data_IF_840878123555
#
_entry.id   IF_840878123555
#
_cell.length_a   1.000
_cell.length_b   1.000
_cell.length_c   1.000
_cell.angle_alpha   90.00
_cell.angle_beta   90.00
_cell.angle_gamma   90.00
#
_symmetry.space_group_name_H-M   'P 1'
#
loop_
_entity.id
_entity.type
_entity.pdbx_description
1 polymer ?
#
# COMPACT_ATOMS: atom_id res chain seq x y z
N UNK A 1 9.09 -16.90 53.46
CA UNK A 1 9.74 -15.28 53.24
C UNK A 1 10.38 -15.09 52.55
N UNK A 2 10.69 -14.48 51.36
CA UNK A 2 9.65 -12.80 50.86
C UNK A 2 9.79 -13.42 49.49
N UNK A 3 8.50 -12.74 49.01
CA UNK A 3 7.54 -13.37 47.84
C UNK A 3 8.86 -11.83 47.04
N UNK A 4 8.82 -12.01 45.28
CA UNK A 4 8.95 -11.32 44.74
C UNK A 4 7.99 -10.67 44.45
N UNK A 5 7.04 -9.43 43.94
CA UNK A 5 6.03 -8.88 43.50
C UNK A 5 6.86 -8.22 41.99
N UNK A 6 6.55 -8.52 41.22
CA UNK A 6 6.57 -7.95 39.98
C UNK A 6 5.59 -6.24 39.92
N UNK A 7 6.08 -5.28 39.63
CA UNK A 7 5.41 -4.12 39.44
C UNK A 7 4.64 -4.16 38.37
N UNK A 8 3.49 -4.46 38.21
CA UNK A 8 2.26 -3.98 37.03
C UNK A 8 2.34 -2.81 37.41
N UNK A 9 2.75 -1.97 36.73
CA UNK A 9 2.43 -0.44 36.91
C UNK A 9 1.12 -0.64 36.43
N UNK A 10 -0.24 -0.24 37.23
CA UNK A 10 -1.29 0.13 36.72
C UNK A 10 -1.85 1.23 35.19
N UNK A 11 -2.83 1.30 34.76
CA UNK A 11 -3.29 1.92 33.79
C UNK A 11 -3.48 3.29 34.49
N UNK A 12 -2.34 4.33 33.42
CA UNK A 12 -2.70 5.59 33.88
C UNK A 12 -3.98 5.96 33.69
N UNK A 13 -4.37 6.89 34.57
CA UNK A 13 -5.74 7.79 34.91
C UNK A 13 -6.71 7.50 33.20
N UNK A 14 -7.56 6.68 33.25
CA UNK A 14 -8.48 6.79 31.96
C UNK A 14 -8.79 8.37 31.50
N UNK A 15 -9.03 9.19 32.28
CA UNK A 15 -9.56 10.36 32.04
C UNK A 15 -8.11 11.22 31.34
N UNK A 16 -6.69 10.76 31.60
CA UNK A 16 -5.74 11.37 30.81
C UNK A 16 -5.76 11.09 29.08
N UNK A 17 -5.84 9.57 29.22
CA UNK A 17 -5.86 8.77 28.15
C UNK A 17 -7.14 9.21 27.01
N UNK A 18 -8.07 9.81 27.34
CA UNK A 18 -9.66 9.99 26.62
C UNK A 18 -8.92 11.59 26.19
N UNK A 19 -8.36 12.21 26.54
CA UNK A 19 -8.07 13.89 26.92
C UNK A 19 -6.56 13.54 25.61
N UNK A 20 -5.56 12.77 25.78
CA UNK A 20 -4.65 12.98 24.95
C UNK A 20 -4.66 12.27 23.51
N UNK A 21 -5.98 11.10 23.32
CA UNK A 21 -6.69 10.87 21.85
C UNK A 21 -7.31 11.95 21.26
N UNK A 22 -8.04 12.70 22.07
CA UNK A 22 -8.49 14.35 21.35
C UNK A 22 -7.84 15.41 20.90
N UNK A 23 -6.42 15.39 21.77
CA UNK A 23 -5.65 16.46 21.64
C UNK A 23 -4.97 15.88 20.28
N UNK A 24 -4.77 14.51 19.82
CA UNK A 24 -3.87 13.83 18.59
C UNK A 24 -5.15 13.90 17.74
N UNK A 25 -6.39 13.64 17.60
CA UNK A 25 -7.38 13.92 16.62
C UNK A 25 -7.40 15.17 16.28
N UNK A 26 -7.42 16.35 17.13
CA UNK A 26 -7.18 17.93 16.66
C UNK A 26 -5.91 18.13 15.99
N UNK A 27 -4.52 17.62 16.39
CA UNK A 27 -3.45 17.75 15.42
C UNK A 27 -3.85 16.81 14.00
N UNK A 28 -4.68 15.94 13.88
CA UNK A 28 -4.68 14.62 12.89
C UNK A 28 -5.43 15.60 11.97
N UNK A 29 -6.57 16.49 12.73
CA UNK A 29 -7.41 17.15 11.63
C UNK A 29 -6.78 18.45 11.33
N UNK A 30 -5.92 19.47 11.77
CA UNK A 30 -5.09 20.38 11.31
C UNK A 30 -3.81 20.11 10.54
N UNK A 31 -3.26 18.85 10.97
CA UNK A 31 -2.34 18.40 9.84
C UNK A 31 -2.90 18.29 8.24
N UNK A 32 -4.24 17.57 8.77
CA UNK A 32 -4.86 17.10 7.37
C UNK A 32 -5.31 18.54 6.83
N UNK A 33 -5.46 19.27 7.30
CA UNK A 33 -6.11 20.52 6.48
C UNK A 33 -4.62 20.95 6.06
N UNK A 34 -3.73 21.24 6.37
CA UNK A 34 -2.32 21.51 6.14
C UNK A 34 -2.41 21.41 4.57
N UNK A 35 -2.12 19.40 5.04
CA UNK A 35 -1.56 18.78 3.71
C UNK A 35 -2.53 19.12 2.19
N UNK A 36 -3.88 19.47 2.42
CA UNK A 36 -5.05 19.20 1.51
C UNK A 36 -4.88 20.89 0.95
N UNK A 37 -4.23 21.86 1.76
CA UNK A 37 -4.16 23.33 1.64
C UNK A 37 -2.75 23.24 0.83
N UNK A 38 -1.83 22.23 1.31
CA UNK A 38 -0.56 22.13 0.10
C UNK A 38 -0.93 22.09 -1.24
N UNK A 39 -1.39 20.79 -0.80
CA UNK A 39 -1.55 19.79 -2.01
C UNK A 39 -2.21 20.70 -3.09
N UNK A 40 -3.79 21.38 -2.85
CA UNK A 40 -4.61 22.59 -3.47
C UNK A 40 -3.63 23.44 -4.87
N UNK A 41 -2.37 24.27 -3.88
CA UNK A 41 -1.69 25.45 -3.33
C UNK A 41 -0.88 24.46 -4.92
N UNK A 42 -0.23 23.23 -4.67
CA UNK A 42 0.77 22.95 -5.63
C UNK A 42 0.02 22.92 -6.69
N UNK A 43 -0.85 22.01 -6.94
CA UNK A 43 -1.87 21.90 -8.24
C UNK A 43 -2.28 23.12 -9.26
N UNK A 44 -2.85 24.10 -8.20
CA UNK A 44 -2.56 25.73 -8.84
C UNK A 44 -1.78 26.15 -9.87
N UNK A 45 -0.85 25.80 -8.78
CA UNK A 45 0.90 26.95 -9.36
C UNK A 45 1.47 26.01 -10.82
N UNK A 46 0.75 25.01 -11.57
CA UNK A 46 1.32 24.07 -12.10
C UNK A 46 2.39 22.62 -11.69
N UNK A 47 1.93 22.25 -10.08
CA UNK A 47 1.99 21.11 -10.20
C UNK A 47 1.07 19.85 -10.49
N UNK A 48 1.75 19.16 -12.10
CA UNK A 48 0.54 18.30 -12.00
C UNK A 48 0.70 17.01 -11.15
N UNK A 49 -0.19 17.10 -10.15
CA UNK A 49 -0.58 16.19 -9.40
C UNK A 49 -0.54 14.68 -10.31
N UNK A 50 -0.12 13.58 -9.91
CA UNK A 50 -0.02 12.21 -9.23
C UNK A 50 -0.78 11.19 -10.83
N UNK A 51 -0.76 11.89 -11.86
CA UNK A 51 -0.73 11.64 -12.74
C UNK A 51 0.69 11.62 -13.17
N UNK A 52 1.24 10.73 -13.93
CA UNK A 52 2.58 10.48 -14.40
C UNK A 52 2.76 11.43 -15.73
N UNK A 53 3.31 12.43 -15.85
CA UNK A 53 3.06 12.96 -17.45
C UNK A 53 2.72 12.12 -18.77
N UNK A 54 3.52 11.04 -18.47
CA UNK A 54 3.78 9.76 -18.81
C UNK A 54 2.18 9.53 -19.60
N UNK A 55 1.45 9.39 -19.05
CA UNK A 55 -0.08 9.35 -19.18
C UNK A 55 -0.84 9.77 -20.42
N UNK A 56 -0.24 11.31 -20.24
CA UNK A 56 -0.89 12.35 -20.81
C UNK A 56 -0.12 12.41 -22.52
N UNK A 57 1.06 12.62 -22.25
CA UNK A 57 2.28 13.12 -23.14
C UNK A 57 2.21 11.75 -24.02
N UNK A 58 1.90 10.59 -24.23
CA UNK A 58 2.46 9.57 -24.94
C UNK A 58 1.06 8.81 -25.51
N UNK A 59 0.04 9.45 -25.37
CA UNK A 59 -1.37 8.85 -26.03
C UNK A 59 -1.48 7.58 -25.19
N UNK A 60 -0.76 6.98 -24.20
CA UNK A 60 -1.32 5.71 -23.44
C UNK A 60 -2.41 6.16 -22.98
N UNK A 61 -3.18 7.18 -22.37
CA UNK A 61 -4.35 7.45 -21.60
C UNK A 61 -5.25 7.10 -22.63
N UNK A 62 -5.05 7.61 -23.64
CA UNK A 62 -6.13 6.95 -25.29
C UNK A 62 -6.06 6.08 -25.76
N UNK A 63 -5.00 4.78 -25.07
CA UNK A 63 -5.09 3.56 -25.82
C UNK A 63 -5.10 2.63 -24.58
N UNK A 64 -5.32 3.28 -23.09
CA UNK A 64 -5.82 2.49 -22.39
C UNK A 64 -7.41 2.55 -21.93
N UNK A 65 -8.12 3.98 -22.51
CA UNK A 65 -9.62 4.38 -22.63
C UNK A 65 -10.39 3.16 -23.66
N UNK A 66 -9.43 3.40 -25.33
CA UNK A 66 -10.20 2.43 -26.17
C UNK A 66 -9.31 1.19 -26.00
N UNK A 67 -8.62 0.28 -24.71
CA UNK A 67 -8.87 -1.13 -24.44
C UNK A 67 -10.44 -1.18 -23.09
N UNK A 68 -10.57 -0.25 -22.30
CA UNK A 68 -11.46 -0.12 -21.92
C UNK A 68 -12.88 -0.19 -22.55
N UNK A 69 -13.11 0.21 -23.74
CA UNK A 69 -14.08 0.41 -24.28
C UNK A 69 -14.39 -0.73 -25.05
N UNK A 70 -12.95 -1.49 -25.85
CA UNK A 70 -13.14 -2.70 -26.18
C UNK A 70 -13.41 -3.71 -25.47
N UNK A 71 -12.79 -3.63 -23.92
CA UNK A 71 -13.60 -4.78 -22.86
C UNK A 71 -15.20 -4.90 -22.96
N UNK A 72 -15.54 -3.69 -22.49
CA UNK A 72 -16.90 -3.42 -22.20
C UNK A 72 -17.76 -3.85 -23.42
N UNK A 73 -17.38 -4.08 -24.93
CA UNK A 73 -18.21 -3.76 -26.07
C UNK A 73 -18.34 -5.99 -26.22
N UNK A 74 -17.05 -6.17 -25.86
CA UNK A 74 -16.82 -8.30 -25.90
C UNK A 74 -17.52 -8.30 -24.78
N UNK A 75 -17.25 -7.82 -23.43
CA UNK A 75 -18.72 -7.79 -22.19
C UNK A 75 -20.41 -7.85 -22.62
N UNK A 76 -20.54 -6.79 -22.89
CA UNK A 76 -21.80 -6.69 -23.23
C UNK A 76 -22.43 -7.88 -24.81
N UNK A 77 -21.39 -8.17 -25.90
CA UNK A 77 -21.51 -9.33 -26.88
C UNK A 77 -21.57 -10.89 -26.30
N UNK A 78 -21.01 -10.75 -24.55
CA UNK A 78 -21.31 -12.09 -24.14
C UNK A 78 -21.97 -12.45 -22.94
N UNK A 79 -23.44 -11.95 -23.03
CA UNK A 79 -24.37 -12.14 -21.89
C UNK A 79 -24.38 -13.08 -21.10
N UNK A 80 -24.03 -14.21 -21.41
CA UNK A 80 -24.28 -15.84 -21.20
C UNK A 80 -23.18 -15.60 -19.61
N UNK A 81 -21.78 -15.31 -20.32
CA UNK A 81 -20.37 -15.64 -19.49
C UNK A 81 -20.92 -14.35 -17.92
N UNK A 82 -21.56 -12.83 -18.51
CA UNK A 82 -21.64 -12.20 -17.79
C UNK A 82 -22.45 -12.66 -16.75
N UNK A 83 -23.67 -13.21 -17.02
CA UNK A 83 -24.68 -14.04 -15.96
C UNK A 83 -23.90 -15.20 -15.17
N UNK A 84 -23.39 -15.73 -15.94
CA UNK A 84 -22.66 -17.14 -15.16
C UNK A 84 -21.35 -16.82 -13.93
N UNK A 85 -20.96 -15.19 -14.44
CA UNK A 85 -19.84 -14.88 -13.35
C UNK A 85 -20.78 -13.89 -12.13
N UNK A 86 -21.93 -13.46 -12.74
CA UNK A 86 -23.07 -12.87 -11.55
C UNK A 86 -23.14 -13.54 -10.72
N UNK A 87 -24.01 -15.13 -11.03
CA UNK A 87 -24.34 -15.79 -10.34
C UNK A 87 -23.07 -16.94 -10.01
N UNK A 88 -21.75 -16.72 -10.01
CA UNK A 88 -21.06 -17.19 -9.49
C UNK A 88 -20.61 -16.03 -7.87
N UNK A 89 -20.55 -14.82 -8.44
CA UNK A 89 -20.42 -14.02 -7.33
C UNK A 89 -21.30 -13.62 -6.00
N UNK A 90 -22.41 -14.24 -6.44
CA UNK A 90 -23.67 -14.02 -5.72
C UNK A 90 -23.69 -15.41 -4.75
N UNK A 91 -23.21 -16.67 -5.30
CA UNK A 91 -23.50 -17.70 -4.48
C UNK A 91 -21.98 -17.47 -4.01
N UNK A 92 -21.69 -16.83 -4.00
CA UNK A 92 -19.60 -16.58 -3.13
C UNK A 92 -20.48 -16.20 -2.02
N UNK A 93 -21.13 -14.90 -1.87
CA UNK A 93 -21.40 -13.86 -1.59
C UNK A 93 -22.83 -14.51 -0.42
N UNK A 94 -23.68 -15.40 -1.02
CA UNK A 94 -24.28 -16.19 0.27
C UNK A 94 -23.51 -16.96 1.02
N UNK A 95 -22.48 -17.48 0.22
CA UNK A 95 -21.60 -18.71 1.90
C UNK A 95 -21.36 -17.80 2.54
N UNK A 96 -20.64 -16.71 1.63
CA UNK A 96 -19.76 -16.03 3.00
C UNK A 96 -20.43 -15.27 4.15
N UNK A 97 -22.11 -15.10 3.16
CA UNK A 97 -22.71 -14.38 4.72
C UNK A 97 -23.41 -15.67 5.95
N UNK A 98 -23.23 -17.11 5.16
CA UNK A 98 -23.74 -18.11 6.00
C UNK A 98 -22.14 -18.56 6.70
N UNK A 99 -20.99 -18.55 6.21
CA UNK A 99 -19.70 -18.74 6.64
C UNK A 99 -20.01 -17.66 7.99
N UNK A 100 -19.86 -16.03 8.28
CA UNK A 100 -20.27 -15.11 8.63
C UNK A 100 -21.06 -15.23 10.18
N UNK A 101 -22.34 -15.84 9.71
CA UNK A 101 -23.30 -16.27 10.86
C UNK A 101 -22.96 -17.27 11.50
N UNK A 102 -22.44 -18.33 11.33
CA UNK A 102 -21.91 -19.66 11.94
C UNK A 102 -20.74 -19.04 13.05
N UNK A 103 -20.12 -18.27 12.68
CA UNK A 103 -18.85 -17.70 12.77
C UNK A 103 -19.66 -16.62 14.74
N UNK A 104 -20.43 -16.23 14.06
CA UNK A 104 -21.60 -14.97 14.96
C UNK A 104 -22.09 -16.05 15.86
N UNK A 105 -22.75 -17.14 15.42
CA UNK A 105 -22.72 -18.46 17.15
C UNK A 105 -22.10 -19.09 17.37
N UNK A 106 -20.74 -18.85 17.35
CA UNK A 106 -19.52 -19.47 17.75
C UNK A 106 -19.10 -20.67 17.18
N UNK A 107 -19.78 -20.97 16.05
CA UNK A 107 -19.33 -22.50 15.66
C UNK A 107 -18.14 -22.13 14.51
N UNK A 108 -17.35 -22.84 14.30
CA UNK A 108 -16.21 -23.08 13.44
C UNK A 108 -16.79 -22.75 11.82
N UNK A 109 -16.76 -22.20 11.23
CA UNK A 109 -16.39 -21.91 9.39
C UNK A 109 -15.34 -21.60 9.12
N UNK A 110 -15.20 -22.78 7.77
CA UNK A 110 -13.88 -22.55 6.90
C UNK A 110 -14.14 -21.38 6.01
N UNK A 111 -13.15 -20.50 6.02
CA UNK A 111 -13.35 -19.29 5.13
C UNK A 111 -13.85 -19.56 3.54
N UNK A 112 -14.25 -18.79 3.07
CA UNK A 112 -14.86 -19.09 1.50
C UNK A 112 -13.49 -19.14 0.96
N UNK A 113 -12.85 -17.69 0.95
CA UNK A 113 -11.61 -17.65 0.14
C UNK A 113 -10.36 -17.46 0.98
N UNK A 114 -9.15 -17.49 0.45
CA UNK A 114 -8.24 -17.47 1.40
C UNK A 114 -7.02 -16.38 0.75
N UNK A 115 -6.70 -15.48 1.49
CA UNK A 115 -5.49 -14.36 0.44
C UNK A 115 -4.35 -15.49 -0.11
N UNK A 116 -3.98 -15.06 -1.33
CA UNK A 116 -2.71 -15.38 -2.07
C UNK A 116 -1.52 -15.64 -1.13
N UNK A 117 -0.58 -16.79 -1.15
CA UNK A 117 0.10 -16.84 0.03
C UNK A 117 1.77 -15.74 -0.39
N UNK A 118 1.33 -15.15 -0.94
CA UNK A 118 2.42 -14.07 -1.64
C UNK A 118 1.98 -12.68 -1.14
N UNK A 119 0.68 -12.60 -0.68
CA UNK A 119 -0.14 -11.36 -0.52
C UNK A 119 0.05 -11.34 1.08
N UNK A 120 0.99 -10.53 1.54
CA UNK A 120 1.11 -10.15 2.77
C UNK A 120 0.11 -9.09 3.68
N UNK A 121 -0.86 -8.51 2.69
CA UNK A 121 -1.50 -7.59 3.41
C UNK A 121 -2.85 -8.39 4.43
N UNK A 122 -2.87 -9.48 4.65
CA UNK A 122 -3.67 -9.91 5.44
C UNK A 122 -3.35 -11.12 6.35
N UNK A 123 -1.81 -10.60 6.61
CA UNK A 123 -1.29 -11.58 7.54
C UNK A 123 -1.78 -10.79 9.43
N UNK A 124 -1.97 -9.85 9.44
CA UNK A 124 -2.53 -10.07 10.97
C UNK A 124 -3.06 -10.70 11.65
N UNK A 125 -3.18 -11.85 12.83
CA UNK A 125 -4.45 -12.19 13.35
C UNK A 125 -5.54 -11.70 12.90
N UNK A 126 -6.11 -10.52 13.45
CA UNK A 126 -7.37 -9.73 13.67
C UNK A 126 -8.19 -9.91 11.81
N UNK A 127 -7.08 -10.07 10.77
CA UNK A 127 -7.76 -10.65 9.41
C UNK A 127 -8.58 -11.67 9.47
N UNK A 128 -8.32 -12.57 10.67
CA UNK A 128 -8.87 -13.85 10.53
C UNK A 128 -9.95 -14.39 12.11
N UNK A 129 -9.26 -14.05 13.04
CA UNK A 129 -9.76 -13.82 13.97
C UNK A 129 -10.79 -13.04 14.57
N UNK A 130 -11.10 -11.69 13.80
CA UNK A 130 -12.20 -10.78 13.89
C UNK A 130 -13.07 -10.69 13.18
N UNK A 131 -14.40 -11.68 13.41
CA UNK A 131 -15.86 -11.93 12.11
C UNK A 131 -15.73 -10.82 11.40
N UNK A 132 -15.89 -9.60 11.69
CA UNK A 132 -15.90 -8.16 10.91
C UNK A 132 -14.89 -8.01 10.08
N UNK A 133 -13.42 -7.93 10.09
CA UNK A 133 -12.53 -7.82 9.46
C UNK A 133 -12.45 -9.04 8.64
N UNK A 134 -12.45 -10.27 8.86
CA UNK A 134 -12.25 -11.47 8.09
C UNK A 134 -13.76 -11.36 6.94
N UNK A 135 -14.91 -10.93 7.12
CA UNK A 135 -15.76 -10.63 6.12
C UNK A 135 -15.24 -9.87 5.41
N UNK A 136 -14.92 -8.23 6.13
CA UNK A 136 -14.44 -7.26 5.18
C UNK A 136 -12.89 -7.75 4.04
N UNK A 137 -11.83 -8.84 4.52
CA UNK A 137 -11.33 -9.52 3.61
C UNK A 137 -11.64 -10.33 2.60
N UNK A 138 -12.35 -11.18 2.95
CA UNK A 138 -13.08 -12.29 2.28
C UNK A 138 -14.26 -11.67 0.49
N UNK A 139 -14.90 -10.82 1.25
CA UNK A 139 -15.84 -9.92 0.07
C UNK A 139 -14.76 -8.83 -0.55
N UNK A 140 -13.66 -8.43 -0.15
CA UNK A 140 -12.63 -8.25 -1.12
C UNK A 140 -12.36 -9.14 -1.94
N UNK A 141 -11.83 -9.85 -1.65
CA UNK A 141 -10.91 -11.17 -2.21
C UNK A 141 -11.94 -11.63 -3.15
N UNK A 142 -13.14 -11.86 -2.71
CA UNK A 142 -14.24 -12.37 -4.15
C UNK A 142 -14.55 -11.47 -4.93
N UNK A 143 -15.05 -10.22 -4.62
CA UNK A 143 -15.08 -9.31 -6.01
C UNK A 143 -13.47 -8.89 -6.28
N UNK A 144 -12.26 -9.31 -6.02
CA UNK A 144 -11.23 -8.78 -6.79
C UNK A 144 -10.33 -10.07 -7.85
N UNK A 145 -11.01 -10.98 -7.27
CA UNK A 145 -10.75 -12.25 -8.10
C UNK A 145 -11.90 -12.23 -9.06
N UNK A 146 -13.39 -12.12 -8.98
CA UNK A 146 -14.20 -11.91 -9.67
C UNK A 146 -14.11 -10.76 -10.71
N UNK A 147 -13.58 -9.68 -10.59
CA UNK A 147 -13.37 -8.58 -11.53
C UNK A 147 -11.89 -9.12 -11.96
N UNK A 148 -11.12 -9.56 -11.89
CA UNK A 148 -9.56 -9.84 -12.39
C UNK A 148 -10.42 -11.10 -13.55
N UNK A 149 -10.80 -12.09 -12.49
CA UNK A 149 -11.52 -13.54 -13.91
C UNK A 149 -12.04 -12.52 -15.26
N UNK A 150 -13.52 -12.30 -14.81
CA UNK A 150 -13.95 -11.53 -15.99
C UNK A 150 -13.22 -10.53 -16.94
N UNK A 151 -12.15 -9.90 -16.68
CA UNK A 151 -10.96 -9.31 -17.50
C UNK A 151 -10.11 -10.12 -18.32
N UNK A 152 -9.96 -11.11 -17.70
CA UNK A 152 -9.13 -12.21 -18.11
C UNK A 152 -9.69 -13.18 -19.46
N UNK A 153 -10.81 -13.98 -18.84
CA UNK A 153 -11.84 -14.36 -19.92
C UNK A 153 -12.52 -13.69 -20.77
N UNK A 154 -11.98 -12.48 -20.98
CA UNK A 154 -12.84 -12.24 -21.95
C UNK A 154 -12.65 -12.23 -23.27
N UNK A 155 -12.67 -12.85 -24.23
CA UNK A 155 -12.40 -13.41 -25.63
C UNK A 155 -13.03 -12.30 -26.40
N UNK A 156 -11.94 -11.86 -28.10
CA UNK A 156 -12.22 -10.78 -28.91
C UNK A 156 -11.07 -9.57 -28.65
N UNK A 157 -10.41 -9.36 -27.39
CA UNK A 157 -9.86 -8.61 -26.82
C UNK A 157 -8.09 -8.46 -28.11
N UNK A 158 -7.64 -7.74 -28.76
CA UNK A 158 -6.06 -7.71 -28.89
C UNK A 158 -5.71 -7.89 -27.68
N UNK A 159 -3.69 -8.97 -28.13
CA UNK A 159 -3.28 -9.31 -27.10
C UNK A 159 -3.06 -8.03 -26.12
N UNK A 160 -2.49 -7.27 -26.49
CA UNK A 160 -1.61 -5.46 -26.04
C UNK A 160 -3.12 -5.02 -25.16
N UNK A 161 -4.48 -4.77 -25.55
CA UNK A 161 -5.76 -4.42 -25.01
C UNK A 161 -5.35 -5.27 -23.67
N UNK A 162 -5.71 -6.73 -24.07
CA UNK A 162 -5.94 -7.25 -23.48
C UNK A 162 -4.88 -7.28 -21.71
N UNK A 163 -3.52 -7.50 -22.28
CA UNK A 163 -2.65 -7.05 -20.99
C UNK A 163 -2.84 -5.40 -20.53
N UNK A 164 -3.00 -4.04 -21.01
CA UNK A 164 -3.60 -3.31 -20.85
C UNK A 164 -4.48 -3.09 -19.63
N UNK A 165 -5.90 -3.91 -19.71
CA UNK A 165 -7.14 -3.93 -18.75
C UNK A 165 -6.33 -4.48 -17.70
N UNK A 166 -5.71 -5.58 -18.01
CA UNK A 166 -5.54 -6.39 -17.02
C UNK A 166 -5.11 -5.77 -15.82
N UNK A 167 -4.05 -5.10 -16.47
CA UNK A 167 -3.00 -4.43 -15.49
C UNK A 167 -3.62 -3.39 -15.04
N UNK A 168 -4.97 -2.24 -15.60
CA UNK A 168 -5.20 -1.36 -14.98
C UNK A 168 -6.47 -1.84 -13.86
N UNK A 169 -6.61 -2.91 -14.41
CA UNK A 169 -7.81 -3.58 -13.44
C UNK A 169 -7.18 -3.78 -12.51
N UNK A 170 -6.26 -4.69 -12.15
CA UNK A 170 -5.52 -5.21 -10.92
C UNK A 170 -4.48 -3.48 -10.41
N UNK A 171 -4.15 -2.67 -10.71
CA UNK A 171 -4.15 -1.62 -10.07
C UNK A 171 -5.39 -0.72 -8.98
N UNK A 172 -6.53 -1.33 -10.02
CA UNK A 172 -8.12 -0.68 -9.47
C UNK A 172 -8.11 -1.41 -8.49
N UNK A 173 -8.24 -2.68 -8.32
CA UNK A 173 -8.51 -3.43 -7.08
C UNK A 173 -7.56 -3.38 -6.12
N UNK A 174 -6.37 -3.03 -6.28
CA UNK A 174 -5.28 -2.94 -5.18
C UNK A 174 -5.22 -1.73 -4.64
N UNK A 175 -5.89 -0.60 -5.37
CA UNK A 175 -5.75 0.64 -5.18
C UNK A 175 -7.25 0.62 -3.93
N UNK A 176 -8.14 -0.17 -4.07
CA UNK A 176 -9.69 -0.12 -3.40
C UNK A 176 -9.39 -1.31 -1.78
N UNK A 177 -7.68 -1.85 -2.18
CA UNK A 177 -7.95 -2.83 -1.08
C UNK A 177 -8.16 -2.17 0.20
N UNK A 178 -8.76 -3.30 1.60
CA UNK A 178 -9.48 -2.86 2.80
C UNK A 178 -7.95 -2.49 3.78
N UNK A 179 -7.15 -3.06 3.26
CA UNK A 179 -5.51 -2.44 3.55
C UNK A 179 -5.49 -1.42 3.83
N UNK A 180 -5.87 -0.77 2.63
CA UNK A 180 -5.46 0.62 2.68
C UNK A 180 -5.90 1.66 3.25
N UNK A 181 -7.01 1.70 3.90
CA UNK A 181 -8.04 2.66 4.74
C UNK A 181 -7.27 2.38 5.85
N UNK A 182 -7.56 3.49 6.36
CA UNK A 182 -7.89 3.53 8.47
C UNK A 182 -8.72 2.54 8.98
N UNK A 183 -10.16 3.07 8.54
CA UNK A 183 -11.30 2.58 8.90
C UNK A 183 -11.57 0.75 8.69
N UNK A 184 -10.80 0.72 8.05
CA UNK A 184 -10.71 -1.38 7.51
C UNK A 184 -9.74 -1.70 7.53
N UNK A 185 -8.91 -1.22 8.39
CA UNK A 185 -7.03 -2.07 8.79
C UNK A 185 -7.37 -1.87 10.06
N UNK A 186 -7.35 -3.66 10.55
CA UNK A 186 -7.55 -3.86 12.47
C UNK A 186 -6.06 -3.64 12.65
N UNK A 187 -4.98 -3.74 12.24
CA UNK A 187 -3.64 -3.26 12.37
C UNK A 187 -3.59 -1.49 13.15
N UNK A 188 -4.16 -1.17 12.24
CA UNK A 188 -3.88 0.35 12.30
C UNK A 188 -5.07 0.78 13.28
N UNK A 189 -6.55 0.25 13.61
CA UNK A 189 -6.85 1.13 14.44
C UNK A 189 -6.80 0.38 15.66
N UNK A 190 -6.13 -0.91 15.73
CA UNK A 190 -5.14 -1.15 17.29
C UNK A 190 -4.49 -0.27 17.61
N UNK A 191 -3.53 -0.15 16.41
CA UNK A 191 -2.16 0.73 16.95
C UNK A 191 -2.55 2.43 17.02
N UNK A 192 -3.62 2.72 16.57
CA UNK A 192 -4.53 4.24 16.95
C UNK A 192 -4.77 3.83 17.89
N UNK A 193 -5.41 3.14 18.71
CA UNK A 193 -5.88 3.36 20.10
C UNK A 193 -5.06 2.92 20.98
N UNK A 194 -3.91 1.95 20.52
CA UNK A 194 -3.10 1.76 21.69
C UNK A 194 -2.02 2.96 21.63
N UNK A 195 -1.83 3.90 20.56
CA UNK A 195 -0.96 4.73 20.81
C UNK A 195 -1.91 6.68 20.84
N UNK A 196 -2.95 6.09 21.41
CA UNK A 196 -3.77 7.78 21.70
C UNK A 196 -3.58 8.52 20.14
N UNK A 197 -3.78 7.78 19.45
CA UNK A 197 -4.13 8.79 18.10
C UNK A 197 -2.78 9.36 17.36
N UNK A 198 -1.40 9.17 18.18
CA UNK A 198 -0.22 9.47 17.62
C UNK A 198 0.63 9.14 16.35
N UNK A 199 -0.13 7.89 16.04
CA UNK A 199 0.69 6.66 14.71
C UNK A 199 0.05 7.86 13.68
N UNK A 200 -1.19 8.20 13.79
CA UNK A 200 -1.95 9.07 12.55
C UNK A 200 -1.20 10.21 12.60
N UNK A 201 -0.68 11.43 13.46
CA UNK A 201 0.03 12.14 13.64
C UNK A 201 1.22 12.08 12.79
N UNK A 202 2.03 11.53 13.45
CA UNK A 202 3.66 11.01 12.48
C UNK A 202 3.16 10.53 11.11
N UNK A 203 2.48 9.88 11.05
CA UNK A 203 2.52 9.15 9.40
C UNK A 203 1.96 10.61 8.57
N UNK A 204 0.97 11.42 9.30
CA UNK A 204 0.62 12.69 8.34
C UNK A 204 1.46 13.87 8.45
N UNK A 205 2.38 13.91 9.16
CA UNK A 205 4.06 14.79 9.51
C UNK A 205 4.94 14.38 8.51
N UNK A 206 4.92 12.97 7.95
CA UNK A 206 5.74 11.94 7.64
C UNK A 206 5.73 12.86 5.51
N UNK A 207 4.17 12.34 5.64
CA UNK A 207 3.10 12.45 4.44
C UNK A 207 3.41 14.18 4.35
N UNK A 208 3.19 15.33 5.14
CA UNK A 208 3.54 16.81 4.85
C UNK A 208 4.90 16.68 4.32
N UNK A 209 5.92 16.53 5.15
CA UNK A 209 7.43 16.46 5.09
C UNK A 209 7.64 15.63 3.90
N UNK A 210 7.03 14.79 3.49
CA UNK A 210 7.15 14.15 1.30
C UNK A 210 7.07 15.25 0.30
N UNK A 211 5.74 16.24 0.62
CA UNK A 211 5.14 16.83 -0.11
C UNK A 211 5.71 18.42 -0.14
N UNK A 212 6.01 18.94 0.98
CA UNK A 212 7.20 19.91 1.09
C UNK A 212 8.52 19.91 0.61
N UNK A 213 9.70 18.44 0.41
CA UNK A 213 10.47 18.30 -0.06
C UNK A 213 10.27 18.52 -1.61
N UNK A 214 9.23 17.84 -2.05
CA UNK A 214 8.88 17.15 -3.54
C UNK A 214 8.41 18.84 -4.26
N UNK A 215 8.05 19.85 -3.26
CA UNK A 215 7.39 21.02 -3.86
C UNK A 215 6.53 21.29 -4.41
N UNK A 216 5.28 20.38 -3.44
CA UNK A 216 3.88 19.96 -4.24
C UNK A 216 3.93 18.98 -4.96
N UNK A 217 4.73 17.95 -4.92
CA UNK A 217 4.94 16.50 -5.55
C UNK A 217 5.55 15.50 -4.55
N UNK A 218 5.08 14.79 -4.53
CA UNK A 218 5.24 13.34 -3.16
C UNK A 218 6.42 13.03 -3.65
N UNK A 219 7.73 13.75 -2.50
CA UNK A 219 8.93 13.03 -2.81
C UNK A 219 9.34 12.04 -1.72
N UNK A 220 8.97 10.84 -1.88
CA UNK A 220 8.67 9.71 -0.94
C UNK A 220 10.31 9.67 -0.22
N UNK A 221 10.71 9.67 0.98
CA UNK A 221 11.94 9.00 1.18
C UNK A 221 11.81 7.67 1.83
N UNK A 222 12.92 7.05 0.71
CA UNK A 222 13.31 5.78 1.12
C UNK A 222 14.23 5.58 2.15
N UNK A 223 15.51 6.36 2.26
CA UNK A 223 16.30 6.22 3.01
C UNK A 223 16.66 7.56 3.97
N UNK A 224 16.78 7.20 5.14
CA UNK A 224 17.89 8.47 5.61
C UNK A 224 18.93 9.38 4.75
N UNK A 225 18.86 10.06 4.64
CA UNK A 225 20.39 11.04 3.72
C UNK A 225 20.97 12.01 4.72
N UNK A 226 20.45 11.59 5.76
CA UNK A 226 21.88 12.32 7.02
C UNK A 226 22.25 11.53 7.58
N UNK A 227 22.02 10.50 7.46
CA UNK A 227 22.71 9.12 7.68
C UNK A 227 23.98 8.43 7.63
N UNK A 228 24.04 9.37 6.15
CA UNK A 228 25.33 8.57 4.85
C UNK A 228 26.37 9.57 4.99
N UNK A 229 27.40 9.49 5.26
CA UNK A 229 29.13 10.45 4.93
C UNK A 229 29.64 9.86 4.12
N UNK A 230 30.32 9.87 3.32
CA UNK A 230 31.38 9.44 2.19
C UNK A 230 32.28 9.49 2.61
N UNK A 231 33.03 8.09 2.45
CA UNK A 231 34.12 8.01 3.41
C UNK A 231 34.06 7.53 4.80
N UNK A 232 33.17 7.51 4.90
CA UNK A 232 32.81 7.25 6.72
C UNK A 232 32.29 6.11 6.89
N UNK A 233 31.04 5.89 6.31
CA UNK A 233 29.55 4.64 6.12
C UNK A 233 29.33 4.37 4.72
N UNK A 234 29.87 4.85 3.59
CA UNK A 234 29.25 4.71 2.26
C UNK A 234 30.43 5.05 1.72
N UNK A 235 31.04 4.25 0.42
CA UNK A 235 32.07 4.56 -0.17
C UNK A 235 33.49 4.40 0.62
N UNK A 236 33.82 3.77 1.76
CA UNK A 236 34.87 2.95 2.60
C UNK A 236 36.13 2.07 1.92
N UNK A 237 35.91 1.82 0.95
CA UNK A 237 36.87 0.87 0.65
C UNK A 237 38.20 1.36 0.25
N UNK A 238 38.93 0.44 0.72
CA UNK A 238 40.60 1.26 1.19
C UNK A 238 40.91 1.69 -0.39
N UNK A 239 41.15 2.91 -0.93
CA UNK A 239 41.70 2.54 -1.70
C UNK A 239 42.35 4.14 -2.40
N UNK A 240 42.66 4.20 -2.92
CA UNK A 240 43.56 5.85 -3.33
C UNK A 240 43.21 6.28 -4.99
N UNK A 241 43.03 7.47 -5.45
CA UNK A 241 43.14 7.87 -6.69
C UNK A 241 44.32 8.28 -7.17
N UNK A 242 44.51 7.22 -8.57
CA UNK A 242 46.04 7.12 -9.15
C UNK A 242 46.04 8.19 -10.14
N UNK A 243 44.96 8.48 -10.85
CA UNK A 243 45.04 9.50 -11.95
C UNK A 243 43.47 10.30 -11.55
N UNK A 244 43.64 11.49 -12.29
CA UNK A 244 42.86 12.33 -12.36
C UNK A 244 43.36 13.51 -13.40
N UNK A 245 41.51 13.52 -14.56
CA UNK A 245 41.59 15.00 -15.19
C UNK A 245 39.77 15.25 -15.02
N UNK A 246 39.40 16.40 -16.24
CA UNK A 246 38.53 17.08 -16.40
C UNK A 246 37.16 16.77 -16.42
N UNK A 247 37.03 15.19 -16.26
CA UNK A 247 36.05 14.21 -16.89
C UNK A 247 36.00 13.11 -15.60
N UNK A 248 36.93 12.62 -15.24
CA UNK A 248 37.08 11.16 -14.09
C UNK A 248 38.38 11.46 -13.36
N UNK A 249 38.25 11.29 -12.04
CA UNK A 249 39.08 10.19 -11.19
C UNK A 249 39.26 9.06 -11.19
N UNK A 250 40.71 8.53 -11.91
CA UNK A 250 40.80 6.74 -11.53
C UNK A 250 40.90 6.21 -9.62
N UNK A 251 40.47 5.28 -9.20
CA UNK A 251 40.78 4.70 -7.81
C UNK A 251 40.96 3.57 -7.92
N UNK A 252 42.57 3.29 -7.50
CA UNK A 252 42.65 2.11 -7.28
C UNK A 252 42.72 1.56 -5.71
N UNK A 253 42.23 0.41 -5.75
CA UNK A 253 41.35 0.14 -4.47
C UNK A 253 42.51 -0.79 -4.10
N UNK A 254 42.59 -1.23 -2.65
CA UNK A 254 44.07 -1.61 -1.86
C UNK A 254 43.77 -3.37 -1.82
N UNK A 255 44.54 -3.60 -2.32
CA UNK A 255 44.38 -5.90 -2.36
C UNK A 255 44.14 -5.86 -1.13
N UNK A 256 42.93 -6.66 -0.65
CA UNK A 256 42.97 -7.20 0.30
C UNK A 256 43.26 -9.29 0.13
N UNK A 257 43.97 -9.40 -1.44
CA UNK A 257 44.48 -11.03 -0.46
C UNK A 257 45.70 -11.11 -1.40
N UNK A 258 46.80 -11.69 -1.15
CA UNK A 258 48.35 -11.61 -1.82
C UNK A 258 47.69 -11.83 -2.93
N UNK A 259 47.03 -12.46 -3.91
CA UNK A 259 46.98 -12.75 -5.05
C UNK A 259 45.59 -11.74 -5.91
N UNK A 260 45.55 -11.12 -6.51
CA UNK A 260 44.68 -10.01 -7.39
C UNK A 260 44.46 -10.35 -9.03
N UNK A 261 43.80 -9.82 -9.69
CA UNK A 261 43.67 -10.19 -11.53
C UNK A 261 44.72 -9.32 -11.94
N UNK A 262 45.10 -9.13 -13.04
CA UNK A 262 45.59 -7.95 -13.39
C UNK A 262 44.91 -7.09 -14.26
N UNK A 263 43.42 -7.37 -14.59
CA UNK A 263 42.83 -6.14 -14.80
C UNK A 263 41.60 -7.12 -13.73
N UNK A 264 41.14 -5.58 -12.93
CA UNK A 264 39.77 -5.54 -12.33
C UNK A 264 38.67 -6.17 -13.51
#
# INVERSE_FOLDING_TARGET
MTGNQMDQQAPDNPGNATAEFARNMVKVAERSQKLISEFARSQMNGGQAGMHPELAETGRARSVADAFIALLTNLAGNQRRMMQAQHALLSSYFDLWQSMTKRLLGEDATPVIEPARTDKRFRGEEWTSNVVFDYIKQSYLLTANWLLDTVRDVEGLDPHQARLVEFHTRQFVDAISPSNFVLTNPEILRSTLEQNGENLVRGLENLLSDLERGRGKLAIRMTDMDAFEIGKNIAITPGKVVYENALMQLIQYTPTTDTVYERP
#
